data_IF_766365414400
#
_entry.id   IF_766365414400
#
_cell.length_a   1.000
_cell.length_b   1.000
_cell.length_c   1.000
_cell.angle_alpha   90.00
_cell.angle_beta   90.00
_cell.angle_gamma   90.00
#
_symmetry.space_group_name_H-M   'P 1'
#
loop_
_entity.id
_entity.type
_entity.pdbx_description
1 polymer ?
#
# COMPACT_ATOMS: atom_id res chain seq x y z
N UNK A 1 62.54 -10.44 42.79
CA UNK A 1 61.34 -11.32 42.05
C UNK A 1 60.07 -10.11 42.48
N UNK A 2 60.09 -9.33 41.23
CA UNK A 2 58.59 -8.70 41.12
C UNK A 2 57.90 -9.14 40.51
N UNK A 3 56.85 -9.22 40.69
CA UNK A 3 55.50 -10.09 40.03
C UNK A 3 54.84 -8.83 39.20
N UNK A 4 54.43 -8.79 38.07
CA UNK A 4 53.96 -7.66 36.83
C UNK A 4 52.50 -7.97 36.60
N UNK A 5 51.64 -7.27 37.51
CA UNK A 5 49.92 -7.62 37.13
C UNK A 5 49.39 -7.22 35.81
N UNK A 6 49.29 -8.01 34.89
CA UNK A 6 48.58 -7.73 33.28
C UNK A 6 47.24 -7.34 33.64
N UNK A 7 46.96 -6.09 33.42
CA UNK A 7 45.71 -5.59 33.24
C UNK A 7 45.18 -5.86 31.85
N UNK A 8 43.84 -6.85 31.50
CA UNK A 8 43.90 -6.87 30.64
C UNK A 8 42.31 -5.94 30.62
N UNK A 9 42.39 -4.95 29.71
CA UNK A 9 40.89 -3.82 29.58
C UNK A 9 40.04 -4.42 28.41
N UNK A 10 39.13 -5.09 28.74
CA UNK A 10 37.97 -5.77 28.09
C UNK A 10 37.30 -4.05 27.06
N UNK A 11 37.77 -4.37 26.35
CA UNK A 11 36.64 -3.21 25.37
C UNK A 11 35.44 -4.18 25.03
N UNK A 12 34.33 -3.43 25.52
CA UNK A 12 32.83 -3.32 25.08
C UNK A 12 32.86 -2.33 24.14
N UNK A 13 32.60 -3.21 22.91
CA UNK A 13 31.94 -2.89 22.16
C UNK A 13 30.71 -2.58 21.77
N UNK A 14 29.44 -1.51 22.18
CA UNK A 14 28.31 -0.92 22.35
C UNK A 14 27.93 -1.27 21.39
N UNK A 15 27.38 -1.85 20.14
CA UNK A 15 26.57 -1.48 19.12
C UNK A 15 25.12 -0.97 19.22
N UNK A 16 25.57 0.45 18.91
CA UNK A 16 24.18 1.20 18.55
C UNK A 16 23.59 0.71 17.82
N UNK A 17 22.03 -0.16 17.88
CA UNK A 17 21.56 -0.20 16.95
C UNK A 17 20.35 1.01 16.92
N UNK A 18 20.91 1.82 15.49
CA UNK A 18 20.09 2.74 15.24
C UNK A 18 18.79 2.00 14.48
N UNK A 19 17.72 2.39 15.32
CA UNK A 19 16.37 2.05 15.07
C UNK A 19 16.05 3.26 14.00
N UNK A 20 15.79 2.36 12.63
CA UNK A 20 15.21 3.42 11.26
C UNK A 20 13.98 3.88 12.04
N UNK A 21 13.22 4.77 12.13
CA UNK A 21 11.55 4.53 12.36
C UNK A 21 11.44 5.82 10.84
N UNK A 22 11.09 4.46 10.39
CA UNK A 22 10.15 4.51 9.36
C UNK A 22 8.74 5.61 9.60
N UNK A 23 9.25 6.32 8.82
CA UNK A 23 7.53 7.99 8.92
C UNK A 23 7.10 7.02 8.05
N UNK A 24 5.51 6.66 8.61
CA UNK A 24 4.47 6.12 8.02
C UNK A 24 3.63 7.27 7.48
N UNK A 25 3.39 7.27 6.20
CA UNK A 25 3.08 8.36 5.57
C UNK A 25 1.19 7.85 5.35
N UNK A 26 0.51 9.25 5.06
CA UNK A 26 -1.00 8.54 4.77
C UNK A 26 -1.22 8.94 3.98
N UNK A 27 -2.16 7.48 3.18
CA UNK A 27 -2.94 8.06 2.07
C UNK A 27 -3.09 9.09 1.37
N UNK A 28 -3.66 10.10 2.28
CA UNK A 28 -4.14 11.87 2.28
C UNK A 28 -2.96 12.76 1.77
N UNK A 29 -1.82 12.05 1.88
CA UNK A 29 -0.93 13.21 1.49
C UNK A 29 -0.45 12.94 0.19
N UNK A 30 -0.94 12.55 -0.95
CA UNK A 30 -1.06 12.89 -2.48
C UNK A 30 0.03 11.76 -2.58
N UNK A 31 -0.56 10.29 -2.91
CA UNK A 31 0.36 9.10 -2.85
C UNK A 31 0.29 8.51 -4.05
N UNK A 32 -0.62 8.84 -4.99
CA UNK A 32 -0.61 8.49 -6.41
C UNK A 32 -1.28 9.57 -7.21
N UNK A 33 -0.60 9.99 -8.41
CA UNK A 33 -0.41 10.88 -9.52
C UNK A 33 -2.44 10.30 -10.11
N UNK A 34 -3.31 11.68 -10.85
CA UNK A 34 -4.29 11.44 -11.88
C UNK A 34 -4.12 10.88 -12.86
N UNK A 35 -2.90 10.69 -13.71
CA UNK A 35 -2.63 10.35 -14.52
C UNK A 35 -2.94 8.52 -14.09
N UNK A 36 -2.40 8.16 -13.02
CA UNK A 36 -2.26 6.84 -12.60
C UNK A 36 -4.17 5.98 -12.21
N UNK A 37 -4.68 7.18 -11.68
CA UNK A 37 -5.92 6.25 -11.66
C UNK A 37 -6.65 6.23 -12.80
N UNK A 38 -6.73 7.54 -14.50
CA UNK A 38 -6.67 7.34 -14.74
C UNK A 38 -6.78 6.20 -15.95
N UNK A 39 -5.45 5.94 -15.54
CA UNK A 39 -5.27 4.34 -16.20
C UNK A 39 -5.30 3.45 -15.49
N UNK A 40 -5.91 2.93 -14.00
CA UNK A 40 -6.56 2.37 -13.45
C UNK A 40 -8.01 2.13 -13.52
N UNK A 41 -8.47 3.24 -14.54
CA UNK A 41 -10.01 3.36 -14.39
C UNK A 41 -10.50 2.66 -15.48
N UNK A 42 -9.19 2.36 -16.82
CA UNK A 42 -9.59 1.57 -17.89
C UNK A 42 -9.88 0.26 -17.69
N UNK A 43 -8.26 -0.16 -16.95
CA UNK A 43 -8.17 -1.56 -16.42
C UNK A 43 -8.75 -2.29 -15.64
N UNK A 44 -9.35 -1.02 -14.44
CA UNK A 44 -10.66 -1.54 -13.85
C UNK A 44 -12.13 -1.66 -14.68
N UNK A 45 -12.19 -1.28 -15.68
CA UNK A 45 -13.66 -1.65 -16.83
C UNK A 45 -13.06 -2.76 -17.05
N UNK A 46 -11.92 -3.19 -17.48
CA UNK A 46 -11.99 -4.43 -18.50
C UNK A 46 -11.23 -5.66 -17.66
N UNK A 47 -11.37 -5.47 -16.84
CA UNK A 47 -10.62 -6.70 -15.71
C UNK A 47 -11.51 -6.82 -13.95
N UNK A 48 -11.95 -5.64 -14.20
CA UNK A 48 -13.03 -6.10 -12.88
C UNK A 48 -14.28 -5.81 -12.35
N UNK A 49 -14.94 -5.13 -13.36
CA UNK A 49 -16.31 -4.41 -12.99
C UNK A 49 -16.89 -5.56 -13.48
N UNK A 50 -16.93 -6.63 -14.33
CA UNK A 50 -17.56 -7.49 -14.36
C UNK A 50 -18.50 -8.15 -13.15
N UNK A 51 -17.32 -8.27 -11.89
CA UNK A 51 -17.28 -8.95 -11.16
C UNK A 51 -17.78 -7.88 -9.54
N UNK A 52 -17.50 -6.55 -9.88
CA UNK A 52 -17.42 -5.54 -8.75
C UNK A 52 -18.43 -4.50 -9.41
N UNK A 53 -19.01 -4.64 -10.21
CA UNK A 53 -20.32 -3.91 -10.68
C UNK A 53 -19.45 -2.26 -11.44
N UNK A 54 -19.77 -1.88 -12.30
CA UNK A 54 -19.08 -0.54 -12.76
C UNK A 54 -19.36 0.71 -11.65
N UNK A 55 -20.38 0.75 -10.78
CA UNK A 55 -20.99 1.71 -9.92
C UNK A 55 -19.65 0.90 -8.75
N UNK A 56 -18.76 0.51 -8.57
CA UNK A 56 -17.86 -0.50 -7.51
C UNK A 56 -18.65 -1.05 -6.13
N UNK A 57 -19.79 -1.38 -6.12
CA UNK A 57 -20.95 -1.37 -5.14
C UNK A 57 -20.78 -3.01 -4.69
N UNK A 58 -20.40 -3.99 -5.64
CA UNK A 58 -19.62 -4.97 -5.70
C UNK A 58 -21.12 -6.19 -5.98
N UNK A 59 -20.80 -7.43 -6.25
CA UNK A 59 -22.17 -8.07 -6.40
C UNK A 59 -21.94 -9.72 -5.89
N UNK A 60 -22.79 -10.06 -5.91
CA UNK A 60 -22.71 -11.41 -5.22
C UNK A 60 -21.84 -11.40 -4.38
N UNK A 61 -21.20 -12.50 -4.46
CA UNK A 61 -19.29 -12.94 -3.55
C UNK A 61 -18.42 -11.61 -3.92
N UNK A 62 -18.61 -10.80 -4.71
CA UNK A 62 -17.60 -9.56 -4.98
C UNK A 62 -17.79 -8.65 -3.83
N UNK A 63 -17.13 -8.03 -3.32
CA UNK A 63 -17.24 -6.96 -2.39
C UNK A 63 -17.25 -5.51 -3.05
N UNK A 64 -17.88 -4.94 -1.92
CA UNK A 64 -17.53 -3.28 -2.52
C UNK A 64 -16.33 -2.85 -2.64
N UNK A 65 -15.90 -1.65 -3.48
CA UNK A 65 -14.33 -1.31 -3.54
C UNK A 65 -14.43 0.25 -3.40
N UNK A 66 -15.80 0.67 -3.39
CA UNK A 66 -16.36 2.20 -2.31
C UNK A 66 -16.95 2.49 -1.27
N UNK A 67 -16.67 3.70 -0.99
CA UNK A 67 -17.46 4.01 0.01
C UNK A 67 -17.43 3.31 1.60
N UNK A 68 -18.48 3.34 2.36
CA UNK A 68 -18.50 2.91 3.86
C UNK A 68 -17.65 1.42 4.12
N UNK A 69 -18.63 0.91 3.19
CA UNK A 69 -17.59 -0.62 3.22
C UNK A 69 -16.20 -0.83 2.55
N UNK A 70 -15.66 -0.34 1.88
CA UNK A 70 -14.10 -0.59 1.92
C UNK A 70 -13.49 0.20 2.64
N UNK A 71 -13.65 1.33 3.27
CA UNK A 71 -12.99 2.01 4.06
C UNK A 71 -12.86 1.73 5.24
N UNK A 72 -14.17 0.58 6.01
CA UNK A 72 -13.94 -0.12 6.83
C UNK A 72 -13.32 -1.14 6.88
N UNK A 73 -13.33 -1.56 5.73
CA UNK A 73 -12.14 -3.12 5.72
C UNK A 73 -11.16 -3.12 5.72
N UNK A 74 -10.61 -1.62 4.99
CA UNK A 74 -9.25 -1.15 4.85
C UNK A 74 -8.84 -0.15 5.90
N UNK A 75 -9.41 -0.08 6.38
CA UNK A 75 -9.08 1.23 7.79
C UNK A 75 -7.46 1.00 8.57
N UNK A 76 -6.68 1.66 8.58
CA UNK A 76 -5.18 1.01 9.27
C UNK A 76 -4.76 -0.19 8.45
N UNK A 77 -5.12 -0.59 7.31
CA UNK A 77 -4.15 -1.75 6.91
C UNK A 77 -3.09 -0.66 5.74
N UNK A 78 -1.68 -1.01 5.13
CA UNK A 78 -0.93 -0.45 4.33
C UNK A 78 -1.80 -0.26 3.33
N UNK A 79 -1.03 -0.06 1.90
CA UNK A 79 -1.07 -0.09 1.02
C UNK A 79 -0.46 -1.36 0.34
N UNK A 80 0.53 -1.71 0.87
CA UNK A 80 1.41 -3.33 0.42
C UNK A 80 0.26 -4.10 0.75
N UNK A 81 -1.11 -4.57 1.85
CA UNK A 81 -2.32 -5.33 2.09
C UNK A 81 -3.08 -5.30 1.01
N UNK A 82 -3.37 -3.83 0.04
CA UNK A 82 -4.10 -3.79 -0.61
C UNK A 82 -3.79 -4.22 -1.83
N UNK A 83 -2.13 -4.42 -1.83
CA UNK A 83 -1.56 -4.39 -3.82
C UNK A 83 -1.37 -5.83 -3.14
N UNK A 84 -1.01 -6.11 -2.48
CA UNK A 84 -1.30 -8.13 -2.29
C UNK A 84 -2.53 -8.61 -2.61
N UNK A 85 -3.23 -7.96 -2.26
CA UNK A 85 -4.68 -8.41 -2.31
C UNK A 85 -5.02 -8.26 -3.97
N UNK A 86 -4.95 -7.11 -4.54
CA UNK A 86 -4.91 -6.99 -5.94
C UNK A 86 -4.47 -8.24 -6.98
N UNK A 87 -3.00 -8.48 -6.13
CA UNK A 87 -2.54 -9.45 -7.12
C UNK A 87 -2.74 -10.52 -7.12
N UNK A 88 -3.38 -11.07 -6.06
CA UNK A 88 -4.20 -12.27 -6.07
C UNK A 88 -5.71 -12.74 -6.49
N UNK A 89 -5.89 -11.31 -7.33
CA UNK A 89 -7.14 -11.22 -7.78
C UNK A 89 -7.00 -11.73 -9.56
N UNK A 90 -7.34 -11.86 -10.97
CA UNK A 90 -8.60 -12.89 -10.05
C UNK A 90 -7.84 -14.51 -9.46
N UNK A 91 -7.79 -15.59 -8.99
CA UNK A 91 -7.20 -16.35 -8.33
C UNK A 91 -6.72 -17.15 -9.19
N UNK A 92 -7.71 -17.24 -10.29
CA UNK A 92 -7.24 -19.01 -11.16
C UNK A 92 -6.96 -18.74 -12.94
N UNK A 93 -7.40 -17.34 -13.42
CA UNK A 93 -6.92 -17.27 -14.98
C UNK A 93 -5.67 -16.34 -14.48
N UNK A 94 -4.56 -16.54 -15.58
CA UNK A 94 -3.13 -16.35 -15.51
C UNK A 94 -3.21 -15.24 -16.12
N UNK A 95 -4.28 -14.98 -17.58
CA UNK A 95 -4.19 -14.02 -18.44
C UNK A 95 -5.26 -12.88 -18.14
N UNK A 96 -5.71 -13.27 -17.22
CA UNK A 96 -6.31 -12.10 -16.93
C UNK A 96 -5.22 -11.16 -15.63
N UNK A 97 -4.25 -11.74 -15.52
CA UNK A 97 -3.10 -11.01 -14.60
C UNK A 97 -2.63 -9.77 -14.72
N UNK A 98 -2.56 -8.62 -14.33
CA UNK A 98 -1.69 -7.61 -15.14
C UNK A 98 -0.80 -7.63 -14.27
N UNK A 99 0.50 -6.96 -14.98
CA UNK A 99 1.55 -6.42 -14.66
C UNK A 99 1.84 -5.49 -13.05
N UNK A 100 2.66 -5.48 -12.47
CA UNK A 100 2.49 -4.95 -10.79
C UNK A 100 2.34 -3.49 -11.10
N UNK A 101 2.61 -2.60 -12.09
CA UNK A 101 2.75 -1.36 -12.35
C UNK A 101 1.00 -1.07 -12.64
N UNK A 102 0.32 -2.36 -13.42
CA UNK A 102 -1.10 -1.77 -13.77
C UNK A 102 -1.44 -2.25 -12.43
N UNK A 103 -1.12 -2.93 -11.49
CA UNK A 103 -2.04 -3.10 -10.70
C UNK A 103 -1.88 -1.92 -9.59
N UNK A 104 -0.96 -0.90 -9.50
CA UNK A 104 -0.51 0.41 -8.45
C UNK A 104 -1.63 1.32 -9.77
N UNK A 105 -1.85 1.30 -10.79
CA UNK A 105 -2.63 2.21 -11.43
C UNK A 105 -3.79 1.45 -11.21
N UNK A 106 -4.25 0.49 -11.13
CA UNK A 106 -5.52 0.50 -10.60
C UNK A 106 -5.86 0.79 -8.98
N UNK A 107 -4.79 0.51 -8.21
CA UNK A 107 -4.84 1.13 -6.49
C UNK A 107 -5.42 2.08 -6.62
N UNK A 108 -4.41 3.13 -7.50
CA UNK A 108 -4.39 4.22 -7.58
C UNK A 108 -6.26 5.29 -7.59
N UNK A 109 -6.95 4.42 -9.16
CA UNK A 109 -7.98 4.33 -9.70
C UNK A 109 -8.87 4.09 -7.88
N UNK A 110 -9.03 2.81 -7.16
CA UNK A 110 -9.39 2.55 -6.11
C UNK A 110 -9.48 3.96 -5.16
N UNK A 111 -8.32 4.53 -4.50
CA UNK A 111 -7.60 5.55 -3.58
C UNK A 111 -8.91 6.47 -4.66
N UNK A 112 -8.72 7.30 -5.49
CA UNK A 112 -9.94 8.27 -6.40
C UNK A 112 -11.11 8.03 -6.21
N UNK A 113 -11.67 6.74 -6.29
CA UNK A 113 -13.25 6.55 -6.07
C UNK A 113 -13.51 6.71 -4.83
N UNK A 114 -12.80 6.76 -3.68
CA UNK A 114 -12.75 6.79 -2.30
C UNK A 114 -12.64 8.04 -1.57
N UNK A 115 -12.40 9.05 -2.83
CA UNK A 115 -12.45 10.24 -2.63
C UNK A 115 -10.78 10.82 -1.46
N UNK A 116 -10.09 10.05 -1.76
CA UNK A 116 -8.13 9.80 -1.55
C UNK A 116 -7.73 10.74 -2.84
N UNK A 117 -6.90 12.48 -2.23
CA UNK A 117 -6.33 13.41 -3.12
C UNK A 117 -5.27 12.84 -4.10
N UNK A 118 -5.72 12.91 -4.87
CA UNK A 118 -4.32 12.80 -5.97
C UNK A 118 -2.85 13.86 -5.77
N UNK A 119 -1.74 13.38 -5.56
CA UNK A 119 -0.54 14.03 -5.56
C UNK A 119 0.40 14.31 -6.46
N UNK A 120 1.35 14.90 -6.19
CA UNK A 120 2.85 14.76 -7.81
C UNK A 120 3.90 13.79 -7.97
N UNK A 121 3.40 12.36 -7.07
CA UNK A 121 4.23 11.30 -7.03
C UNK A 121 3.81 10.31 -7.43
N UNK A 122 4.24 9.86 -8.38
CA UNK A 122 3.57 8.55 -8.53
C UNK A 122 3.92 7.47 -7.08
N UNK A 123 2.63 6.72 -7.61
CA UNK A 123 2.99 5.60 -6.81
C UNK A 123 3.85 4.30 -7.17
N UNK A 124 4.74 4.05 -6.17
CA UNK A 124 5.58 2.56 -6.76
C UNK A 124 4.96 1.19 -6.85
N UNK A 125 5.22 0.19 -7.74
CA UNK A 125 4.95 -1.24 -7.17
C UNK A 125 6.16 -2.05 -7.02
N UNK A 126 6.44 -0.89 -5.24
CA UNK A 126 7.52 -1.85 -4.52
C UNK A 126 6.65 -1.98 -3.20
N UNK A 127 6.55 -3.46 -2.66
CA UNK A 127 6.26 -3.64 -1.49
C UNK A 127 6.89 -3.04 -0.21
N UNK A 128 8.13 -2.75 0.06
CA UNK A 128 8.31 -1.54 0.72
C UNK A 128 8.24 -0.82 1.41
N UNK A 129 8.06 0.20 -0.10
CA UNK A 129 7.80 1.59 -0.24
C UNK A 129 5.48 1.93 -0.44
N UNK A 130 4.94 0.50 -0.20
CA UNK A 130 3.91 0.45 -0.30
C UNK A 130 3.13 0.07 1.37
N UNK A 131 4.24 -0.58 1.80
CA UNK A 131 4.21 -0.86 3.64
C UNK A 131 3.99 0.29 4.23
N UNK A 132 5.08 1.47 3.99
CA UNK A 132 5.47 2.80 4.55
C UNK A 132 4.34 4.10 4.21
N UNK A 133 2.87 3.34 3.42
CA UNK A 133 1.74 4.03 3.09
C UNK A 133 0.74 3.33 4.20
N UNK A 134 -0.32 4.36 4.78
CA UNK A 134 -1.47 3.81 5.49
C UNK A 134 -2.74 4.56 5.00
N UNK A 135 -3.43 3.38 4.80
CA UNK A 135 -4.93 3.93 4.70
C UNK A 135 -5.36 4.13 5.88
N UNK A 136 -6.77 5.31 5.90
CA UNK A 136 -7.10 5.61 6.12
C UNK A 136 -8.73 6.05 5.77
N UNK A 137 -9.61 5.41 6.34
CA UNK A 137 -10.76 5.70 5.68
C UNK A 137 -11.66 7.39 5.79
N UNK A 138 -10.62 8.31 6.91
CA UNK A 138 -10.76 9.26 7.08
C UNK A 138 -9.78 9.74 6.82
N UNK A 139 -9.74 11.24 6.56
CA UNK A 139 -8.68 12.48 6.67
C UNK A 139 -8.55 12.87 7.65
N UNK A 140 -7.30 12.60 8.43
CA UNK A 140 -6.50 13.31 9.67
C UNK A 140 -6.78 14.91 9.69
N UNK A 141 -7.43 15.16 10.98
CA UNK A 141 -7.60 16.37 11.16
C UNK A 141 -6.52 16.56 12.08
N UNK A 142 -5.71 17.79 11.63
CA UNK A 142 -4.73 18.29 11.91
C UNK A 142 -4.86 19.38 12.81
#
# INVERSE_FOLDING_TARGET
>A
MTAWPLALAAVTFAAALTQTTQTTKSVWSGVYTSEQATRGTELYRGKCAECHGDDLEGRESAPALAGGPFGQRWDGATLKKLFERLEEMPPDDAAARLAPTQYVDVLAFLLSVNHIPAGTSALVADKDALAAIKYTSQRPKF
#
